data_IF_622600722339
#
_entry.id   IF_622600722339
#
_cell.length_a   1.000
_cell.length_b   1.000
_cell.length_c   1.000
_cell.angle_alpha   90.00
_cell.angle_beta   90.00
_cell.angle_gamma   90.00
#
_symmetry.space_group_name_H-M   'P 1'
#
loop_
_entity.id
_entity.type
_entity.pdbx_description
1 polymer ?
#
# COMPACT_ATOMS: atom_id res chain seq x y z
N UNK A 1 -62.69 2.10 46.28
CA UNK A 1 -62.57 1.29 45.05
C UNK A 1 -62.95 2.66 44.17
N UNK A 2 -61.45 3.23 43.45
CA UNK A 2 -60.98 2.78 42.48
C UNK A 2 -59.42 2.91 43.05
N UNK A 3 -58.17 2.65 42.77
CA UNK A 3 -57.18 2.55 43.23
C UNK A 3 -56.51 3.01 41.53
N UNK A 4 -56.11 4.28 41.24
CA UNK A 4 -55.26 4.48 39.79
C UNK A 4 -53.96 5.01 40.51
N UNK A 5 -53.13 3.79 39.76
CA UNK A 5 -51.51 3.71 39.95
C UNK A 5 -50.93 4.18 39.27
N UNK A 6 -49.81 5.32 39.58
CA UNK A 6 -48.47 6.10 39.41
C UNK A 6 -47.95 5.22 38.42
N UNK A 7 -47.80 5.10 37.08
CA UNK A 7 -46.78 4.33 36.30
C UNK A 7 -45.04 5.43 35.83
N UNK A 8 -44.65 5.17 36.69
CA UNK A 8 -43.29 5.90 36.58
C UNK A 8 -42.66 5.33 34.98
N UNK A 9 -42.43 6.33 33.95
CA UNK A 9 -41.91 6.00 32.80
C UNK A 9 -40.10 5.53 33.19
N UNK A 10 -39.50 4.87 33.46
CA UNK A 10 -38.24 4.21 33.61
C UNK A 10 -37.79 3.98 32.87
N UNK A 11 -37.70 4.50 31.15
CA UNK A 11 -36.89 4.04 30.22
C UNK A 11 -35.15 3.74 30.41
N UNK A 12 -35.33 2.41 30.44
CA UNK A 12 -33.37 1.99 30.54
C UNK A 12 -33.15 2.81 29.68
N UNK A 13 -31.89 3.22 29.73
CA UNK A 13 -30.80 3.98 28.71
C UNK A 13 -29.95 2.64 28.50
N UNK A 14 -30.16 1.48 28.13
CA UNK A 14 -28.86 0.33 28.08
C UNK A 14 -28.12 0.94 26.18
N UNK A 15 -27.17 2.05 26.96
CA UNK A 15 -26.48 1.90 25.91
C UNK A 15 -25.32 0.77 25.81
N UNK A 16 -25.28 -0.06 25.22
CA UNK A 16 -24.73 -0.96 24.38
C UNK A 16 -23.74 -0.82 23.72
N UNK A 17 -22.62 -0.07 24.80
CA UNK A 17 -21.38 -0.21 24.48
C UNK A 17 -20.99 -1.57 24.01
N UNK A 18 -21.04 -1.94 22.27
CA UNK A 18 -20.64 -2.75 21.40
C UNK A 18 -19.40 -1.79 20.76
N UNK A 19 -18.48 -0.99 21.51
CA UNK A 19 -17.12 -0.89 20.79
C UNK A 19 -16.73 -2.44 21.39
N UNK A 20 -16.89 -3.14 20.58
CA UNK A 20 -15.74 -4.34 20.47
C UNK A 20 -14.57 -4.28 20.50
N UNK A 21 -13.47 -4.49 21.35
CA UNK A 21 -12.33 -4.39 21.53
C UNK A 21 -11.82 -5.67 20.43
N UNK A 22 -11.33 -5.55 19.26
CA UNK A 22 -10.72 -5.71 18.57
C UNK A 22 -8.93 -5.88 18.97
N UNK A 23 -8.96 -7.21 19.92
CA UNK A 23 -7.75 -7.96 19.94
C UNK A 23 -6.80 -7.40 19.89
N UNK A 24 -5.70 -6.61 20.40
CA UNK A 24 -4.38 -5.81 19.78
C UNK A 24 -3.41 -7.32 19.60
N UNK A 25 -4.02 -8.56 19.50
CA UNK A 25 -2.87 -9.49 18.92
C UNK A 25 -3.78 -9.99 17.57
N UNK A 26 -4.74 -9.66 17.09
CA UNK A 26 -5.63 -9.74 15.86
C UNK A 26 -4.45 -9.25 14.58
N UNK A 27 -4.28 -10.25 13.44
CA UNK A 27 -3.77 -9.87 12.35
C UNK A 27 -4.30 -9.13 11.60
N UNK A 28 -4.41 -7.54 11.71
CA UNK A 28 -4.53 -6.20 10.57
C UNK A 28 -4.72 -7.26 9.38
N UNK A 29 -6.34 -7.77 8.88
CA UNK A 29 -6.08 -7.93 7.64
C UNK A 29 -5.73 -7.16 6.48
N UNK A 30 -6.46 -5.87 6.64
CA UNK A 30 -6.45 -4.70 5.56
C UNK A 30 -4.82 -4.36 5.54
N UNK A 31 -4.27 -4.41 6.58
CA UNK A 31 -2.70 -3.74 6.23
C UNK A 31 -2.02 -4.80 5.62
N UNK A 32 -2.15 -6.64 6.12
CA UNK A 32 -1.46 -7.15 5.04
C UNK A 32 -2.14 -7.65 3.92
N UNK A 33 -3.67 -6.94 3.38
CA UNK A 33 -3.75 -6.57 2.19
C UNK A 33 -3.12 -5.57 1.60
N UNK A 34 -2.69 -3.97 1.92
CA UNK A 34 -1.77 -3.53 1.61
C UNK A 34 -0.20 -3.58 1.20
N UNK A 35 0.31 -4.32 1.73
CA UNK A 35 1.29 -5.10 1.31
C UNK A 35 1.78 -5.47 -0.12
N UNK A 36 0.43 -6.03 -0.26
CA UNK A 36 -0.17 -7.05 -1.86
C UNK A 36 -0.06 -5.81 -2.62
N UNK A 37 -1.23 -4.43 -2.16
CA UNK A 37 -1.37 -3.53 -3.00
C UNK A 37 0.14 -2.73 -3.09
N UNK A 38 1.18 -2.78 -2.16
CA UNK A 38 2.32 -2.07 -2.52
C UNK A 38 3.15 -2.55 -3.71
N UNK A 39 3.06 -3.87 -3.49
CA UNK A 39 3.79 -4.40 -4.91
C UNK A 39 3.44 -4.57 -6.14
N UNK A 40 2.06 -4.44 -6.21
CA UNK A 40 1.85 -3.93 -7.14
C UNK A 40 1.47 -2.22 -7.74
N UNK A 41 1.47 -1.57 -6.82
CA UNK A 41 1.57 -0.36 -7.47
C UNK A 41 3.28 0.28 -7.94
N UNK A 42 3.93 -0.78 -7.18
CA UNK A 42 5.59 -1.05 -7.52
C UNK A 42 5.42 -1.26 -8.60
N UNK A 43 4.82 -1.96 -9.48
CA UNK A 43 5.43 -3.01 -10.42
C UNK A 43 4.24 -1.78 -11.73
N UNK A 44 3.32 -1.37 -11.39
CA UNK A 44 2.74 0.15 -12.17
C UNK A 44 4.09 1.15 -12.15
N UNK A 45 4.31 1.67 -11.32
CA UNK A 45 5.29 2.75 -11.40
C UNK A 45 6.68 2.10 -11.98
N UNK A 46 7.12 1.11 -11.96
CA UNK A 46 8.03 0.63 -12.97
C UNK A 46 8.03 0.70 -14.04
N UNK A 47 6.78 0.70 -14.62
CA UNK A 47 5.87 0.16 -15.73
C UNK A 47 5.15 1.22 -16.81
N UNK A 48 5.54 2.99 -16.15
CA UNK A 48 4.97 4.09 -16.39
C UNK A 48 6.31 4.91 -17.19
N UNK A 49 5.86 5.20 -18.76
CA UNK A 49 6.24 5.81 -19.95
C UNK A 49 5.37 6.97 -19.83
N UNK A 50 4.11 7.42 -19.06
CA UNK A 50 3.10 7.94 -19.68
C UNK A 50 3.11 9.29 -18.30
N UNK A 51 3.93 8.99 -17.44
CA UNK A 51 3.81 10.08 -15.96
C UNK A 51 2.73 9.62 -15.12
N UNK A 52 1.90 9.18 -15.20
CA UNK A 52 0.73 8.93 -14.35
C UNK A 52 0.82 7.67 -13.26
N UNK A 53 1.91 8.05 -12.85
CA UNK A 53 2.13 6.91 -11.52
C UNK A 53 1.26 7.02 -10.47
N UNK A 54 1.39 5.46 -9.54
CA UNK A 54 0.45 5.33 -8.56
C UNK A 54 0.51 6.37 -7.58
N UNK A 55 -0.60 6.89 -7.26
CA UNK A 55 -0.30 8.32 -6.49
C UNK A 55 -0.38 7.66 -5.11
N UNK A 56 0.80 8.07 -4.48
CA UNK A 56 1.47 8.04 -3.10
C UNK A 56 1.01 8.77 -1.50
N UNK A 57 0.41 9.92 -2.16
CA UNK A 57 0.12 10.82 -1.16
C UNK A 57 -1.26 10.44 -0.91
N UNK A 58 -1.99 10.61 -1.50
CA UNK A 58 -3.53 10.21 -1.51
C UNK A 58 -3.68 9.01 -0.44
N UNK A 59 -3.02 7.61 -0.26
CA UNK A 59 -2.76 6.73 0.12
C UNK A 59 -2.21 6.85 1.49
N UNK A 60 -1.40 7.49 1.58
CA UNK A 60 -1.05 7.68 2.62
C UNK A 60 -1.10 8.47 3.82
N UNK A 61 -2.04 9.33 3.58
CA UNK A 61 -2.83 10.39 4.04
C UNK A 61 -3.84 9.24 4.46
N UNK A 62 -5.13 8.02 3.71
CA UNK A 62 -5.69 6.66 4.10
C UNK A 62 -4.81 6.10 4.75
N UNK A 63 -3.90 6.05 4.97
CA UNK A 63 -3.14 5.13 5.73
C UNK A 63 -3.47 5.80 7.31
N UNK A 64 -2.82 7.07 7.44
CA UNK A 64 -2.66 7.49 8.59
C UNK A 64 -4.28 7.99 8.80
N UNK A 65 -5.08 7.93 8.18
CA UNK A 65 -6.40 8.28 8.40
C UNK A 65 -6.81 6.88 9.40
N UNK A 66 -7.09 5.83 9.09
CA UNK A 66 -7.37 4.66 9.42
C UNK A 66 -6.53 4.56 11.17
N UNK A 67 -5.47 4.44 10.59
CA UNK A 67 -4.59 4.44 11.62
C UNK A 67 -4.54 5.25 12.77
N UNK A 68 -4.81 6.49 12.64
CA UNK A 68 -4.37 7.76 13.70
C UNK A 68 -6.28 7.38 14.54
N UNK A 69 -6.23 7.90 15.67
CA UNK A 69 -7.61 7.43 16.41
C UNK A 69 -8.85 8.50 16.29
N UNK A 70 -9.82 7.92 15.93
CA UNK A 70 -11.14 8.91 15.43
C UNK A 70 -11.26 9.99 15.24
N UNK A 71 -11.00 11.19 16.68
CA UNK A 71 -10.70 11.91 16.52
C UNK A 71 -10.34 13.18 15.76
N UNK A 72 -9.05 12.49 15.06
CA UNK A 72 -8.12 12.92 13.98
C UNK A 72 -9.36 13.64 12.39
N UNK A 73 -10.26 13.08 11.87
CA UNK A 73 -11.10 13.39 11.06
C UNK A 73 -12.45 14.42 11.22
N UNK A 74 -12.56 14.35 12.27
CA UNK A 74 -13.86 15.13 12.15
C UNK A 74 -13.16 16.61 12.50
N UNK A 75 -12.21 17.25 12.20
CA UNK A 75 -11.47 18.67 12.15
C UNK A 75 -10.63 18.42 10.82
N UNK A 76 -10.82 17.48 10.21
CA UNK A 76 -10.11 17.93 8.64
C UNK A 76 -10.80 18.29 7.91
N UNK A 77 -12.23 18.22 7.78
CA UNK A 77 -13.37 19.25 6.43
C UNK A 77 -13.21 20.84 7.11
N UNK A 78 -11.73 21.06 7.61
CA UNK A 78 -12.20 22.81 7.79
C UNK A 78 -10.41 22.94 7.50
N UNK A 79 -9.57 21.93 6.74
CA UNK A 79 -8.39 22.56 5.92
C UNK A 79 -8.98 23.40 4.79
N UNK A 80 -7.96 24.40 4.64
CA UNK A 80 -8.08 25.07 3.15
C UNK A 80 -7.84 24.16 2.06
N UNK A 81 -7.82 23.90 0.91
CA UNK A 81 -7.49 23.16 -0.06
C UNK A 81 -6.37 23.42 -0.38
N UNK A 82 -5.41 24.99 -0.09
CA UNK A 82 -4.02 25.12 -0.79
C UNK A 82 -2.93 24.54 0.12
N UNK A 83 -3.74 23.80 1.54
CA UNK A 83 -2.62 23.10 2.02
C UNK A 83 -2.31 21.90 1.51
N UNK A 84 -3.63 21.22 0.56
CA UNK A 84 -3.39 19.63 0.19
C UNK A 84 -2.52 20.10 -1.08
N UNK A 85 -2.84 21.13 -1.17
CA UNK A 85 -2.14 21.25 -3.23
C UNK A 85 -0.74 21.34 -2.73
N UNK A 86 0.47 21.75 -2.04
CA UNK A 86 1.23 21.90 -1.82
C UNK A 86 2.86 20.00 -2.22
N UNK A 87 1.70 19.26 -0.99
CA UNK A 87 2.14 17.97 -1.01
C UNK A 87 1.84 17.41 -2.49
N UNK A 88 0.85 17.58 -3.46
CA UNK A 88 0.04 17.11 -4.55
C UNK A 88 1.09 17.41 -5.51
N UNK A 89 1.63 18.60 -5.60
CA UNK A 89 2.42 19.78 -6.34
C UNK A 89 3.86 19.07 -6.12
N UNK A 90 4.40 18.86 -4.84
CA UNK A 90 5.63 18.90 -4.76
C UNK A 90 6.36 17.69 -4.56
N UNK A 91 5.40 16.80 -4.72
CA UNK A 91 5.56 15.15 -4.35
C UNK A 91 5.23 14.51 -5.71
N UNK A 92 5.73 15.16 -6.71
CA UNK A 92 5.70 14.23 -8.35
C UNK A 92 6.79 13.54 -8.05
N UNK A 93 7.21 12.62 -8.97
CA UNK A 93 8.23 11.84 -9.88
C UNK A 93 8.98 12.93 -10.13
N UNK A 94 10.49 13.54 -10.19
CA UNK A 94 11.06 14.22 -11.17
C UNK A 94 11.38 13.56 -12.64
N UNK A 95 12.07 14.31 -13.86
CA UNK A 95 12.11 14.15 -14.76
C UNK A 95 13.08 13.22 -14.32
N UNK A 96 13.18 11.87 -15.95
CA UNK A 96 14.46 11.44 -15.61
C UNK A 96 15.88 12.31 -15.63
N UNK A 97 16.59 11.66 -15.04
CA UNK A 97 18.17 12.43 -14.90
C UNK A 97 18.78 11.21 -14.66
N UNK A 98 20.21 10.90 -15.60
CA UNK A 98 20.95 10.35 -15.46
C UNK A 98 20.28 8.53 -14.89
N UNK A 99 19.45 8.43 -15.45
CA UNK A 99 18.68 7.22 -15.41
C UNK A 99 17.57 6.76 -14.28
N UNK A 100 17.89 7.87 -12.97
CA UNK A 100 17.10 7.99 -12.15
C UNK A 100 15.45 9.01 -12.10
N UNK A 101 15.04 8.19 -11.74
CA UNK A 101 13.80 8.84 -11.27
C UNK A 101 13.52 9.52 -9.70
N UNK A 102 13.59 10.42 -9.18
CA UNK A 102 13.26 10.53 -7.35
C UNK A 102 12.16 11.33 -7.60
N UNK A 103 10.45 10.72 -6.55
CA UNK A 103 10.01 11.55 -5.98
C UNK A 103 10.87 11.63 -4.56
N UNK A 104 10.56 13.06 -4.39
CA UNK A 104 11.19 14.05 -3.36
C UNK A 104 9.87 14.62 -2.51
N UNK A 105 9.97 14.01 -1.01
CA UNK A 105 8.65 14.30 -0.24
C UNK A 105 9.19 15.76 0.30
N UNK A 106 9.93 16.16 0.60
CA UNK A 106 10.62 17.23 0.79
C UNK A 106 10.03 18.02 2.16
N UNK A 107 9.22 17.42 2.78
CA UNK A 107 9.21 18.11 4.43
C UNK A 107 7.17 18.37 3.68
N UNK A 108 6.95 18.14 2.88
CA UNK A 108 5.84 18.58 2.51
C UNK A 108 4.42 18.07 3.84
N UNK A 109 3.50 19.07 3.80
CA UNK A 109 2.54 18.28 4.81
C UNK A 109 0.91 18.32 4.28
N UNK A 110 0.13 17.47 4.66
CA UNK A 110 -1.27 17.25 4.29
C UNK A 110 -1.87 16.95 5.49
N UNK A 111 -2.87 18.23 5.49
CA UNK A 111 -3.57 18.68 7.08
C UNK A 111 -2.23 18.61 8.41
N UNK A 112 -2.63 17.60 9.48
CA UNK A 112 -1.52 17.50 10.38
C UNK A 112 -0.11 16.39 10.07
N UNK A 113 -0.35 15.96 9.05
CA UNK A 113 0.49 15.21 8.77
C UNK A 113 1.83 15.52 7.64
N UNK A 114 3.26 14.73 7.84
CA UNK A 114 4.54 15.42 7.52
C UNK A 114 5.17 14.48 6.88
N UNK A 115 5.34 14.34 5.71
CA UNK A 115 5.95 13.67 4.73
C UNK A 115 7.32 14.04 4.26
N UNK A 116 8.61 13.56 4.65
CA UNK A 116 9.59 13.20 4.52
C UNK A 116 10.63 12.05 4.19
N UNK A 117 11.87 12.20 3.14
CA UNK A 117 12.17 11.50 2.74
C UNK A 117 11.84 11.46 1.00
N UNK A 118 12.27 9.89 0.60
CA UNK A 118 12.42 9.83 -0.90
C UNK A 118 11.45 8.09 -1.28
N UNK A 119 11.09 8.47 -2.69
CA UNK A 119 11.20 7.18 -3.29
C UNK A 119 12.29 7.30 -4.86
N UNK A 120 13.21 6.66 -5.03
CA UNK A 120 13.79 6.34 -6.00
C UNK A 120 13.61 5.41 -7.31
N UNK A 121 13.38 5.78 -8.39
CA UNK A 121 13.56 4.76 -9.39
C UNK A 121 15.25 4.58 -10.11
N UNK A 122 15.48 3.52 -10.07
CA UNK A 122 16.66 3.62 -11.02
C UNK A 122 16.50 2.78 -12.20
N UNK A 123 16.93 2.76 -13.13
CA UNK A 123 16.88 2.40 -14.72
C UNK A 123 18.54 1.97 -15.03
N UNK A 124 18.59 0.58 -15.47
CA UNK A 124 19.89 0.23 -15.26
C UNK A 124 19.87 -0.28 -16.81
N UNK A 125 19.62 0.48 -18.16
CA UNK A 125 20.39 0.07 -19.33
C UNK A 125 21.31 0.25 -19.60
N UNK A 126 21.62 -0.32 -20.87
CA UNK A 126 23.05 -0.47 -21.18
C UNK A 126 23.70 0.88 -22.96
N UNK A 127 22.93 1.86 -22.44
CA UNK A 127 22.82 2.28 -23.47
C UNK A 127 22.20 3.48 -23.78
N UNK A 128 21.07 4.29 -22.95
CA UNK A 128 20.43 5.19 -23.15
C UNK A 128 20.48 6.17 -21.92
N UNK A 129 21.47 7.14 -21.76
CA UNK A 129 21.77 7.92 -20.66
C UNK A 129 20.15 9.35 -20.56
N UNK A 130 19.37 9.02 -19.25
CA UNK A 130 18.51 10.22 -19.40
C UNK A 130 17.15 9.87 -19.84
N UNK A 131 16.99 8.43 -20.92
CA UNK A 131 15.70 7.75 -21.54
C UNK A 131 14.73 7.21 -20.19
N UNK A 132 15.18 6.88 -18.88
CA UNK A 132 14.32 6.21 -18.27
C UNK A 132 13.72 5.03 -18.77
N UNK A 133 14.04 4.53 -19.76
CA UNK A 133 13.11 3.28 -20.47
C UNK A 133 14.20 1.89 -20.68
N UNK A 134 13.82 0.88 -20.33
CA UNK A 134 14.18 -0.60 -20.50
C UNK A 134 13.31 -1.22 -22.06
N UNK A 135 14.93 -1.36 -23.33
CA UNK A 135 14.88 -1.70 -24.49
C UNK A 135 15.16 -3.20 -24.44
N UNK A 136 16.22 -3.26 -23.61
CA UNK A 136 17.05 -4.79 -23.76
C UNK A 136 16.86 -5.79 -22.72
N UNK A 137 16.95 -7.19 -23.17
CA UNK A 137 16.52 -7.92 -21.97
C UNK A 137 17.84 -7.94 -20.99
N UNK A 138 17.93 -8.35 -19.86
CA UNK A 138 18.39 -8.49 -18.66
C UNK A 138 18.60 -6.68 -18.19
N UNK A 139 18.35 -5.83 -18.85
CA UNK A 139 18.24 -4.59 -18.22
C UNK A 139 16.83 -4.46 -17.47
N UNK A 140 17.27 -3.63 -16.70
CA UNK A 140 16.21 -3.55 -15.03
C UNK A 140 15.80 -2.49 -14.80
N UNK A 141 14.75 -2.09 -13.73
CA UNK A 141 14.23 -0.98 -13.05
C UNK A 141 14.04 -1.18 -11.62
N UNK A 142 14.91 -0.77 -11.07
CA UNK A 142 15.24 -1.04 -8.66
C UNK A 142 14.47 0.28 -8.24
N UNK A 143 13.40 0.04 -7.81
CA UNK A 143 12.35 1.01 -6.76
C UNK A 143 12.53 0.81 -5.19
N UNK A 144 13.29 1.89 -5.12
CA UNK A 144 14.10 1.77 -3.50
C UNK A 144 12.70 3.01 -2.84
N UNK A 145 11.26 2.64 -1.87
CA UNK A 145 11.48 3.86 -1.26
C UNK A 145 12.10 3.99 0.35
N UNK A 146 12.45 5.18 0.43
CA UNK A 146 13.26 5.65 1.91
C UNK A 146 11.74 6.71 2.54
N UNK A 147 10.60 6.85 2.89
CA UNK A 147 10.01 7.93 3.61
C UNK A 147 9.51 7.67 5.09
N UNK A 148 8.75 8.81 5.63
CA UNK A 148 8.45 8.57 6.72
C UNK A 148 7.16 9.56 6.45
N UNK A 149 5.84 9.51 7.15
CA UNK A 149 4.95 10.05 7.17
C UNK A 149 4.90 10.24 9.10
N UNK A 150 4.85 11.24 9.38
CA UNK A 150 4.77 11.87 10.78
C UNK A 150 3.80 12.26 11.10
N UNK A 151 2.94 11.48 11.70
CA UNK A 151 1.18 12.29 12.38
C UNK A 151 1.68 13.82 13.45
N UNK A 152 0.55 14.63 13.55
CA UNK A 152 0.50 14.99 14.50
C UNK A 152 1.36 15.01 15.58
N UNK A 153 1.20 14.03 16.32
CA UNK A 153 1.05 13.49 18.01
C UNK A 153 2.37 12.93 17.89
N UNK A 154 2.65 12.66 16.79
CA UNK A 154 4.53 12.38 17.06
C UNK A 154 4.47 10.56 16.37
N UNK A 155 3.18 9.74 15.80
CA UNK A 155 2.81 9.09 15.39
C UNK A 155 3.72 8.89 13.87
N UNK A 156 4.54 7.49 13.21
CA UNK A 156 4.86 7.89 12.25
C UNK A 156 4.95 6.13 11.46
N UNK A 157 4.18 6.68 10.69
CA UNK A 157 4.51 5.63 9.58
C UNK A 157 6.07 5.45 8.55
N UNK A 158 7.21 4.47 8.45
CA UNK A 158 8.28 4.45 7.37
C UNK A 158 7.52 3.37 6.85
N UNK A 159 8.44 3.75 5.22
CA UNK A 159 8.47 2.55 4.19
C UNK A 159 9.94 2.87 3.83
N UNK A 160 10.76 1.66 4.50
CA UNK A 160 11.74 1.55 3.88
C UNK A 160 12.75 0.38 3.43
N UNK A 161 13.14 -0.16 2.74
CA UNK A 161 14.27 -1.42 2.20
C UNK A 161 15.04 -1.74 3.42
N UNK A 162 14.36 -3.02 3.60
CA UNK A 162 15.69 -3.92 4.49
C UNK A 162 16.48 -4.76 3.71
N UNK A 163 16.09 -5.05 2.49
CA UNK A 163 17.17 -6.00 1.48
C UNK A 163 18.38 -4.89 0.25
N UNK A 164 19.03 -5.37 0.19
CA UNK A 164 19.99 -4.85 -0.87
C UNK A 164 19.71 -4.28 -2.07
N UNK A 165 18.31 -4.36 -2.63
CA UNK A 165 17.97 -3.97 -4.00
C UNK A 165 16.93 -3.27 -3.79
N UNK A 166 15.98 -3.65 -2.98
CA UNK A 166 14.68 -3.09 -3.32
C UNK A 166 13.94 -3.99 -4.05
N UNK A 167 12.83 -3.57 -4.60
CA UNK A 167 11.79 -3.76 -5.30
C UNK A 167 12.46 -3.61 -6.68
N UNK A 168 12.77 -4.71 -7.54
CA UNK A 168 13.60 -4.81 -8.88
C UNK A 168 12.61 -5.82 -10.21
N UNK A 169 12.03 -4.95 -11.04
CA UNK A 169 11.82 -5.51 -12.30
C UNK A 169 13.02 -5.87 -13.45
N UNK A 170 13.42 -6.57 -14.20
CA UNK A 170 13.98 -7.48 -15.02
C UNK A 170 13.36 -7.77 -16.12
N UNK A 171 14.04 -7.25 -17.56
CA UNK A 171 12.83 -7.24 -18.56
C UNK A 171 13.87 -9.19 -19.11
N UNK A 172 12.92 -10.12 -19.23
CA UNK A 172 13.56 -11.15 -19.74
C UNK A 172 13.56 -12.12 -20.75
N UNK A 173 12.12 -11.17 -21.67
CA UNK A 173 11.84 -11.43 -23.12
C UNK A 173 11.38 -9.61 -23.34
N UNK A 174 11.12 -9.70 -24.51
CA UNK A 174 10.23 -8.58 -25.50
C UNK A 174 8.84 -8.60 -24.57
N UNK A 175 8.06 -7.56 -23.82
CA UNK A 175 6.91 -7.69 -23.36
C UNK A 175 6.71 -9.21 -21.97
N UNK A 176 7.80 -9.46 -21.76
CA UNK A 176 7.84 -10.39 -20.27
C UNK A 176 8.98 -9.94 -19.46
N UNK A 177 8.87 -9.56 -18.36
CA UNK A 177 9.44 -9.01 -16.71
C UNK A 177 9.28 -10.17 -15.54
N UNK A 178 10.81 -10.58 -15.27
CA UNK A 178 10.38 -10.74 -13.89
C UNK A 178 10.11 -9.68 -12.63
N UNK A 179 10.01 -9.48 -11.33
CA UNK A 179 9.45 -8.89 -10.57
C UNK A 179 9.95 -9.67 -9.53
N UNK A 180 11.22 -9.22 -8.88
CA UNK A 180 11.59 -9.45 -7.42
C UNK A 180 11.86 -8.26 -6.31
N UNK A 181 11.88 -8.87 -5.34
CA UNK A 181 11.92 -8.18 -4.03
C UNK A 181 12.68 -8.62 -3.16
N UNK A 182 13.74 -7.98 -2.44
CA UNK A 182 14.41 -8.58 -0.91
C UNK A 182 14.27 -7.55 -0.39
N UNK A 183 13.32 -7.17 0.62
CA UNK A 183 12.49 -6.36 1.70
C UNK A 183 12.48 -5.32 1.32
N UNK A 184 10.71 -4.97 1.72
CA UNK A 184 10.08 -3.68 1.55
C UNK A 184 9.50 -3.66 3.39
N UNK A 185 10.20 -2.97 4.59
CA UNK A 185 8.88 -3.00 5.33
C UNK A 185 7.87 -1.41 5.67
N UNK A 186 7.40 -1.66 6.19
CA UNK A 186 6.48 -1.17 6.34
C UNK A 186 6.03 -0.83 7.94
N UNK A 187 6.14 0.17 8.92
CA UNK A 187 6.58 0.01 9.92
C UNK A 187 5.42 1.30 10.89
N UNK A 188 4.34 1.30 11.48
CA UNK A 188 3.80 2.48 11.67
C UNK A 188 4.23 2.39 14.13
N UNK A 189 4.82 3.42 13.95
CA UNK A 189 5.24 3.52 15.47
C UNK A 189 4.52 4.51 16.10
N UNK A 190 3.93 4.40 17.47
CA UNK A 190 2.49 4.96 18.10
C UNK A 190 3.58 6.10 19.06
N UNK A 191 3.00 7.59 19.26
CA UNK A 191 4.51 8.62 20.06
C UNK A 191 4.52 8.17 21.04
N UNK A 192 4.52 7.14 21.56
CA UNK A 192 5.11 6.41 23.16
C UNK A 192 6.31 5.38 22.74
N UNK A 193 7.29 5.26 21.25
CA UNK A 193 7.40 4.21 20.71
C UNK A 193 6.94 2.40 20.55
N UNK A 194 5.42 2.45 21.01
CA UNK A 194 5.00 1.06 20.60
C UNK A 194 4.87 0.66 19.47
N UNK A 195 5.56 -0.21 18.80
CA UNK A 195 4.72 -0.74 17.31
C UNK A 195 3.62 -1.29 17.62
N UNK A 196 2.51 -0.52 16.36
CA UNK A 196 1.31 -0.89 16.27
C UNK A 196 1.57 -2.06 14.84
N UNK A 197 2.17 -1.47 13.86
CA UNK A 197 2.42 -2.62 12.92
C UNK A 197 3.58 -2.74 12.13
N UNK A 198 4.47 -3.51 11.94
CA UNK A 198 5.81 -3.65 11.32
C UNK A 198 5.64 -4.94 10.46
N UNK A 199 5.29 -4.61 9.09
CA UNK A 199 5.43 -5.86 7.97
C UNK A 199 6.29 -5.43 7.34
N UNK A 200 6.99 -7.07 6.69
CA UNK A 200 8.24 -7.15 5.32
C UNK A 200 7.59 -7.76 4.81
N UNK A 201 7.32 -6.79 3.46
CA UNK A 201 7.48 -7.97 2.00
C UNK A 201 8.51 -8.58 1.18
N UNK A 202 8.45 -9.66 1.05
CA UNK A 202 10.06 -10.31 0.27
C UNK A 202 9.24 -11.05 -1.20
N UNK A 203 9.72 -10.97 -1.73
CA UNK A 203 9.26 -11.75 -3.21
C UNK A 203 10.65 -13.59 -3.01
N UNK A 204 10.29 -14.34 -2.73
CA UNK A 204 11.00 -15.53 -2.57
C UNK A 204 10.74 -16.38 -4.17
N UNK A 205 10.38 -16.76 -4.72
CA UNK A 205 10.63 -16.93 -6.52
C UNK A 205 9.81 -15.78 -7.19
N UNK A 206 10.67 -15.29 -8.66
CA UNK A 206 9.88 -14.28 -9.13
C UNK A 206 8.61 -14.57 -9.83
N UNK A 207 8.02 -13.42 -9.90
CA UNK A 207 6.34 -13.16 -10.29
C UNK A 207 6.80 -12.59 -11.72
N UNK A 208 6.47 -13.31 -12.17
CA UNK A 208 6.05 -12.91 -13.91
C UNK A 208 5.08 -11.64 -14.02
N UNK A 209 5.40 -10.64 -15.00
CA UNK A 209 4.96 -9.99 -15.37
C UNK A 209 5.26 -9.28 -16.75
N UNK A 210 3.97 -9.36 -17.93
CA UNK A 210 3.53 -9.23 -18.73
C UNK A 210 3.26 -7.84 -19.31
N UNK A 211 3.51 -7.57 -20.77
CA UNK A 211 2.46 -6.71 -21.26
C UNK A 211 3.99 -5.46 -21.36
N UNK A 212 3.67 -4.76 -22.35
CA UNK A 212 4.70 -3.75 -22.27
C UNK A 212 4.11 -2.23 -21.98
N UNK A 213 2.57 -2.03 -21.53
CA UNK A 213 1.52 -0.91 -21.15
C UNK A 213 1.26 -1.46 -19.80
N UNK A 214 0.08 -0.27 -19.71
CA UNK A 214 -0.90 -0.65 -18.28
C UNK A 214 -1.99 -1.17 -19.12
N UNK A 215 -2.34 -1.20 -20.17
CA UNK A 215 -3.56 -1.52 -20.75
C UNK A 215 -3.16 -3.14 -21.02
N UNK A 216 -3.64 -4.14 -20.80
CA UNK A 216 -3.07 -5.52 -20.77
C UNK A 216 -1.96 -6.08 -20.19
N UNK A 217 -1.58 -5.37 -18.83
CA UNK A 217 -0.66 -5.76 -18.23
C UNK A 217 -1.21 -6.86 -17.39
N UNK A 218 -0.25 -8.34 -17.50
CA UNK A 218 -0.89 -8.70 -16.56
C UNK A 218 0.35 -9.49 -15.31
N UNK A 219 0.31 -9.92 -14.15
CA UNK A 219 0.75 -10.41 -13.18
C UNK A 219 0.23 -11.89 -12.82
N UNK A 220 1.35 -12.94 -12.20
CA UNK A 220 0.91 -14.09 -12.41
C UNK A 220 2.20 -14.92 -11.70
N UNK A 221 2.66 -16.36 -10.99
CA UNK A 221 3.26 -17.07 -10.39
C UNK A 221 4.46 -15.94 -9.61
N UNK A 222 5.07 -17.08 -9.60
CA UNK A 222 5.83 -16.83 -7.96
C UNK A 222 5.18 -16.89 -6.60
N UNK A 223 5.92 -16.29 -5.78
CA UNK A 223 5.90 -16.09 -4.21
C UNK A 223 6.03 -14.57 -3.78
N UNK A 224 5.27 -13.90 -3.28
CA UNK A 224 4.94 -12.79 -2.66
C UNK A 224 4.97 -13.37 -0.50
N UNK A 225 6.03 -13.28 -0.07
CA UNK A 225 5.86 -13.19 1.76
C UNK A 225 5.98 -12.12 2.09
N UNK A 226 4.64 -12.08 3.17
CA UNK A 226 4.74 -10.99 3.94
C UNK A 226 4.89 -11.38 5.47
N UNK A 227 5.70 -11.21 5.94
CA UNK A 227 6.01 -11.39 7.31
C UNK A 227 5.66 -10.12 8.55
N UNK A 228 4.48 -10.37 9.32
CA UNK A 228 4.32 -9.63 10.39
C UNK A 228 5.28 -9.61 11.99
N UNK A 229 6.02 -8.72 11.70
CA UNK A 229 7.28 -8.74 12.52
C UNK A 229 6.83 -8.43 14.39
N UNK A 230 5.74 -8.51 14.20
CA UNK A 230 5.59 -8.20 15.74
C UNK A 230 5.09 -9.24 16.24
N UNK A 231 4.10 -10.25 15.63
CA UNK A 231 3.89 -11.28 16.25
C UNK A 231 4.93 -12.62 15.35
N UNK A 232 5.10 -12.16 14.26
CA UNK A 232 6.34 -13.77 13.65
C UNK A 232 5.44 -14.26 12.62
N UNK A 233 4.18 -14.24 12.35
CA UNK A 233 3.36 -14.56 11.14
C UNK A 233 3.68 -14.76 10.10
N UNK A 234 3.83 -15.24 9.02
CA UNK A 234 4.21 -15.29 7.91
C UNK A 234 3.25 -16.01 6.87
N UNK A 235 2.80 -15.09 5.77
CA UNK A 235 2.20 -15.48 4.58
C UNK A 235 2.18 -15.31 3.45
N UNK A 236 2.59 -16.47 2.62
CA UNK A 236 2.67 -17.19 1.73
C UNK A 236 1.57 -16.54 0.05
N UNK A 237 1.83 -16.07 -0.66
CA UNK A 237 0.76 -15.10 -1.76
C UNK A 237 1.23 -15.87 -3.05
N UNK A 238 0.38 -15.99 -4.24
CA UNK A 238 0.89 -16.08 -5.16
C UNK A 238 0.04 -15.37 -6.37
N UNK A 239 0.60 -14.33 -7.29
CA UNK A 239 -0.81 -13.45 -8.07
C UNK A 239 -1.06 -14.55 -9.17
N UNK A 240 -2.70 -14.49 -9.37
CA UNK A 240 -3.06 -15.10 -10.71
C UNK A 240 -3.91 -14.41 -11.24
N UNK A 241 -3.50 -14.01 -12.70
CA UNK A 241 -4.19 -13.42 -13.70
C UNK A 241 -4.62 -11.81 -13.16
N UNK A 242 -3.57 -11.31 -12.56
CA UNK A 242 -4.10 -9.83 -11.67
C UNK A 242 -3.57 -9.33 -12.96
N UNK A 243 -4.49 -7.81 -13.33
CA UNK A 243 -4.46 -7.53 -14.50
C UNK A 243 -4.73 -6.03 -14.54
N UNK A 244 -3.87 -4.81 -15.30
CA UNK A 244 -4.36 -3.71 -15.40
C UNK A 244 -5.11 -3.07 -16.83
N UNK A 245 -6.03 -2.25 -16.88
CA UNK A 245 -5.93 -1.95 -17.78
C UNK A 245 -6.24 -0.31 -18.04
N UNK A 246 -6.47 0.73 -19.07
CA UNK A 246 -6.11 2.36 -18.81
C UNK A 246 -6.79 2.98 -18.02
N UNK A 247 -7.84 2.46 -16.99
CA UNK A 247 -8.72 3.53 -16.48
C UNK A 247 -8.34 3.27 -14.86
N UNK A 248 -7.24 2.55 -14.54
CA UNK A 248 -6.68 2.94 -13.07
C UNK A 248 -5.00 2.67 -12.95
N UNK A 249 -4.52 3.48 -12.21
CA UNK A 249 -3.11 3.45 -11.90
C UNK A 249 -2.85 1.68 -10.98
N UNK A 250 -3.82 0.92 -10.95
CA UNK A 250 -3.34 -0.72 -10.13
C UNK A 250 -4.69 -1.27 -11.17
N UNK A 251 -4.25 -2.55 -10.58
CA UNK A 251 -4.98 -4.05 -11.15
C UNK A 251 -6.70 -3.57 -10.84
N UNK A 252 -7.72 -4.41 -11.76
CA UNK A 252 -8.95 -3.92 -12.20
C UNK A 252 -9.61 -5.48 -11.53
N UNK A 253 -8.76 -6.31 -11.81
CA UNK A 253 -9.17 -7.51 -11.90
C UNK A 253 -8.10 -9.03 -11.36
N UNK A 254 -8.58 -10.33 -10.57
CA UNK A 254 -7.49 -10.87 -11.05
C UNK A 254 -7.17 -11.41 -9.16
N UNK A 255 -6.53 -12.24 -8.59
CA UNK A 255 -6.05 -12.68 -7.72
C UNK A 255 -5.03 -12.78 -7.06
N UNK A 256 -4.83 -12.78 -5.52
CA UNK A 256 -3.72 -13.80 -4.77
C UNK A 256 -4.12 -14.51 -3.83
N UNK A 257 -3.54 -15.79 -4.08
CA UNK A 257 -4.00 -16.83 -3.01
C UNK A 257 -2.79 -17.43 -2.52
N UNK A 258 -3.00 -18.10 -1.14
CA UNK A 258 -1.82 -18.23 -0.68
C UNK A 258 -2.72 -18.95 1.16
N UNK A 259 -1.22 -19.37 1.93
CA UNK A 259 -1.25 -19.66 3.43
C UNK A 259 -0.50 -18.90 4.29
N UNK A 260 -0.78 -18.98 5.91
CA UNK A 260 -0.06 -18.62 6.74
C UNK A 260 0.13 -19.46 7.42
N UNK A 261 1.47 -19.28 8.50
CA UNK A 261 1.99 -20.19 9.37
C UNK A 261 1.20 -20.53 9.88
N UNK A 262 0.15 -19.82 10.71
CA UNK A 262 -0.60 -19.97 11.80
C UNK A 262 -2.27 -20.75 11.20
N UNK A 263 -1.86 -21.53 9.90
CA UNK A 263 -2.76 -22.41 9.47
C UNK A 263 -3.88 -21.71 8.15
N UNK A 264 -3.91 -20.51 8.56
CA UNK A 264 -5.28 -20.12 7.97
C UNK A 264 -4.86 -20.07 6.47
N UNK A 265 -5.60 -20.10 5.26
CA UNK A 265 -5.79 -19.57 3.81
C UNK A 265 -6.21 -18.67 3.80
N UNK A 266 -5.44 -18.07 2.64
CA UNK A 266 -5.73 -16.48 2.61
C UNK A 266 -5.98 -16.24 0.74
N UNK A 267 -6.91 -15.35 0.70
CA UNK A 267 -7.29 -15.16 -0.97
C UNK A 267 -7.74 -13.69 -0.63
N UNK A 268 -7.12 -12.76 -1.41
CA UNK A 268 -7.41 -11.26 -1.99
C UNK A 268 -7.78 -11.61 -3.53
N UNK A 269 -8.77 -11.02 -3.53
CA UNK A 269 -9.48 -10.74 -5.00
C UNK A 269 -9.49 -9.19 -5.19
N UNK A 270 -9.11 -8.73 -6.11
CA UNK A 270 -9.83 -7.47 -7.03
C UNK A 270 -10.95 -7.55 -7.63
N UNK A 271 -11.27 -6.61 -6.76
CA UNK A 271 -12.98 -6.39 -7.44
C UNK A 271 -12.95 -4.98 -8.46
N UNK A 272 -12.26 -4.38 -8.64
CA UNK A 272 -12.44 -2.92 -8.93
C UNK A 272 -11.17 -2.05 -9.01
N UNK A 273 -11.01 -1.24 -9.36
CA UNK A 273 -9.74 0.01 -9.40
C UNK A 273 -9.18 -0.14 -8.18
N UNK A 274 -8.27 -0.44 -7.68
CA UNK A 274 -7.94 -0.23 -5.93
C UNK A 274 -8.41 -1.13 -5.28
N UNK A 275 -9.66 -1.71 -5.38
CA UNK A 275 -10.53 -2.29 -4.35
C UNK A 275 -10.75 -3.75 -4.61
N UNK A 276 -10.05 -4.29 -3.42
CA UNK A 276 -10.14 -5.74 -3.33
C UNK A 276 -10.69 -6.45 -2.07
N UNK A 277 -11.18 -7.40 -1.90
CA UNK A 277 -12.22 -8.29 -0.23
C UNK A 277 -10.37 -9.36 -0.38
N UNK A 278 -10.37 -9.19 0.51
CA UNK A 278 -9.03 -10.00 1.69
C UNK A 278 -10.11 -10.98 2.48
N UNK A 279 -9.93 -12.00 2.17
CA UNK A 279 -10.37 -13.76 2.80
C UNK A 279 -9.05 -14.15 3.46
N UNK A 280 -9.24 -14.08 4.93
CA UNK A 280 -8.05 -14.99 5.94
C UNK A 280 -8.58 -15.90 6.72
N UNK A 281 -8.59 -17.39 6.42
CA UNK A 281 -9.91 -18.36 7.17
C UNK A 281 -11.30 -18.09 7.19
N UNK A 282 -11.79 -17.69 7.73
CA UNK A 282 -12.92 -17.47 8.07
C UNK A 282 -13.45 -15.42 8.25
N UNK A 283 -12.30 -14.95 8.69
CA UNK A 283 -12.49 -13.50 8.33
C UNK A 283 -12.44 -12.78 7.05
N UNK A 284 -13.39 -12.10 6.41
CA UNK A 284 -13.19 -11.03 5.25
C UNK A 284 -13.10 -10.19 5.44
N UNK A 285 -12.32 -8.72 4.76
CA UNK A 285 -12.43 -7.56 4.70
C UNK A 285 -12.66 -6.77 3.31
N UNK A 286 -12.85 -6.12 3.06
CA UNK A 286 -12.97 -5.47 1.87
C UNK A 286 -12.56 -3.65 1.93
N UNK A 287 -11.32 -3.78 1.24
CA UNK A 287 -10.97 -2.26 1.68
C UNK A 287 -10.37 -1.74 -0.26
N UNK A 288 -10.02 -0.78 0.05
CA UNK A 288 -8.97 -0.21 -0.78
C UNK A 288 -7.66 0.07 -0.49
N UNK A 289 -6.86 -0.30 -1.91
CA UNK A 289 -5.42 -0.44 -1.70
C UNK A 289 -5.23 1.66 -1.72
N UNK A 290 -4.51 1.71 -0.92
CA UNK A 290 -3.71 3.08 -0.62
C UNK A 290 -3.28 3.89 -1.26
N UNK A 291 -2.76 3.18 -2.06
CA UNK A 291 -1.90 4.19 -3.45
C UNK A 291 -2.66 3.95 -4.62
N UNK A 292 -3.91 3.47 -5.03
CA UNK A 292 -4.66 3.48 -6.42
C UNK A 292 -5.94 4.33 -6.49
N UNK A 293 -6.20 5.19 -7.51
CA UNK A 293 -7.16 5.71 -7.84
C UNK A 293 -7.40 5.89 -9.26
N UNK A 294 -8.69 5.59 -9.76
CA UNK A 294 -9.00 5.69 -11.40
C UNK A 294 -8.15 7.12 -11.65
N UNK A 295 -7.79 7.04 -12.64
CA UNK A 295 -7.42 8.10 -14.17
C UNK A 295 -7.96 8.58 -14.75
#
# INVERSE_FOLDING_TARGET
>A
MTLRKTTIFLAFLSLTFIACSKDETQVDIQEMGQQIGDIMASVDESGGSSGSYASVVSGHSKMVARLAPATFWEKFNLLPQANATSCYSASTFSGCSSNVITRDFGGCTLGAATFTGTVTITFVDASDDNICLITGDSQTITRVPNFTVTGRRGAELSVKKTGSVGQRVTRTAAGVFSFTNDGIQRKFTLPGGGTLLDYTSEVTSAITVSGNSRNGRTMSGGVLKVTNNVNGNVCSYTPSAVTWDSSCNCPVQGSWSGSCTDGRETVLTIISCGQANLILGEDSETFTFDRCNSI
#
